data_IF_259267075566
#
_entry.id   IF_259267075566
#
_cell.length_a   1.000
_cell.length_b   1.000
_cell.length_c   1.000
_cell.angle_alpha   90.00
_cell.angle_beta   90.00
_cell.angle_gamma   90.00
#
_symmetry.space_group_name_H-M   'P 1'
#
loop_
_entity.id
_entity.type
_entity.pdbx_description
1 polymer ?
#
# COMPACT_ATOMS: atom_id res chain seq x y z
N UNK A 1 -14.29 -31.47 -0.77
CA UNK A 1 -13.19 -30.74 -1.39
C UNK A 1 -14.74 -29.90 -2.21
N UNK A 2 -15.15 -28.89 -2.03
CA UNK A 2 -15.84 -27.98 -2.77
C UNK A 2 -15.26 -27.68 -3.89
N UNK A 3 -15.81 -27.51 -5.37
CA UNK A 3 -14.89 -27.62 -6.64
C UNK A 3 -15.74 -25.95 -6.42
N UNK A 4 -14.82 -24.98 -6.70
CA UNK A 4 -14.82 -23.21 -6.88
C UNK A 4 -15.57 -23.54 -8.71
N UNK A 5 -16.80 -22.66 -8.76
CA UNK A 5 -17.52 -22.29 -9.80
C UNK A 5 -16.29 -22.34 -11.10
N UNK A 6 -16.34 -22.27 -11.87
CA UNK A 6 -15.67 -22.45 -13.12
C UNK A 6 -15.18 -20.93 -13.43
N UNK A 7 -15.85 -20.22 -13.07
CA UNK A 7 -16.08 -18.47 -13.43
C UNK A 7 -15.40 -17.97 -12.23
N UNK A 8 -15.66 -18.54 -10.66
CA UNK A 8 -14.76 -17.83 -9.81
C UNK A 8 -13.25 -17.71 -10.04
N UNK A 9 -12.94 -19.22 -10.77
CA UNK A 9 -11.37 -19.59 -11.15
C UNK A 9 -10.84 -18.81 -11.61
N UNK A 10 -11.49 -18.76 -12.93
CA UNK A 10 -10.99 -17.78 -13.92
C UNK A 10 -11.17 -16.11 -13.71
N UNK A 11 -11.67 -15.85 -12.68
CA UNK A 11 -12.11 -14.30 -12.13
C UNK A 11 -10.52 -14.29 -10.97
N UNK A 12 -10.97 -15.34 -10.65
CA UNK A 12 -9.71 -15.23 -9.33
C UNK A 12 -7.98 -15.29 -9.97
N UNK A 13 -7.86 -15.87 -11.29
CA UNK A 13 -6.60 -15.93 -11.72
C UNK A 13 -5.97 -14.55 -12.63
N UNK A 14 -7.31 -13.53 -12.53
CA UNK A 14 -7.03 -12.13 -13.81
C UNK A 14 -6.95 -11.09 -12.60
N UNK A 15 -6.32 -11.15 -11.81
CA UNK A 15 -5.56 -10.11 -11.02
C UNK A 15 -5.56 -8.70 -11.83
N UNK A 16 -5.59 -8.92 -13.02
CA UNK A 16 -4.84 -8.10 -14.21
C UNK A 16 -6.00 -7.28 -14.66
N UNK A 17 -7.14 -7.61 -14.72
CA UNK A 17 -9.18 -7.34 -15.28
C UNK A 17 -8.85 -6.37 -13.99
N UNK A 18 -9.12 -6.74 -12.63
CA UNK A 18 -9.14 -5.96 -11.59
C UNK A 18 -8.64 -4.64 -11.47
N UNK A 19 -6.86 -4.98 -11.99
CA UNK A 19 -6.22 -4.02 -11.44
C UNK A 19 -6.77 -2.52 -12.86
N UNK A 20 -6.85 -2.99 -14.17
CA UNK A 20 -6.99 -2.80 -15.31
C UNK A 20 -8.61 -1.53 -15.10
N UNK A 21 -9.41 -2.43 -14.79
CA UNK A 21 -10.87 -1.53 -14.28
C UNK A 21 -10.75 -0.70 -13.09
N UNK A 22 -9.89 -1.48 -11.63
CA UNK A 22 -9.43 0.41 -11.36
C UNK A 22 -8.99 1.20 -11.92
N UNK A 23 -7.78 1.09 -12.67
CA UNK A 23 -7.16 2.21 -13.43
C UNK A 23 -7.99 2.99 -13.95
N UNK A 24 -8.58 2.27 -14.91
CA UNK A 24 -9.45 3.17 -15.70
C UNK A 24 -10.64 3.54 -14.33
N UNK A 25 -11.08 3.15 -13.70
CA UNK A 25 -12.09 4.16 -12.90
C UNK A 25 -11.42 5.19 -11.95
N UNK A 26 -9.96 4.88 -11.86
CA UNK A 26 -9.75 6.29 -10.79
C UNK A 26 -9.56 7.14 -11.88
N UNK A 27 -8.94 6.69 -12.71
CA UNK A 27 -9.00 8.32 -13.80
C UNK A 27 -9.75 8.84 -15.22
N UNK A 28 -11.08 8.38 -14.82
CA UNK A 28 -11.59 8.68 -16.01
C UNK A 28 -13.14 8.29 -15.62
N UNK A 29 -13.74 8.03 -14.07
CA UNK A 29 -14.52 7.91 -13.43
C UNK A 29 -14.47 8.69 -11.80
N UNK A 30 -15.26 7.73 -10.61
CA UNK A 30 -15.63 8.00 -9.63
C UNK A 30 -14.45 7.41 -8.91
N UNK A 31 -13.37 8.04 -7.81
CA UNK A 31 -12.45 7.27 -6.74
C UNK A 31 -13.13 6.25 -6.07
N UNK A 32 -14.50 6.24 -5.81
CA UNK A 32 -14.77 5.63 -4.72
C UNK A 32 -15.85 3.88 -5.54
N UNK A 33 -15.90 4.37 -6.80
CA UNK A 33 -16.17 3.28 -7.64
C UNK A 33 -14.81 2.62 -7.86
N UNK A 34 -13.33 3.22 -8.11
CA UNK A 34 -12.71 2.60 -8.20
C UNK A 34 -11.81 1.56 -7.29
N UNK A 35 -12.49 1.99 -5.95
CA UNK A 35 -11.81 1.18 -4.65
C UNK A 35 -12.98 0.65 -4.32
N UNK A 36 -13.42 0.31 -5.33
CA UNK A 36 -15.05 -0.82 -4.58
C UNK A 36 -14.25 -1.74 -5.62
N UNK A 37 -14.02 -1.48 -6.73
CA UNK A 37 -13.66 -2.44 -8.13
C UNK A 37 -13.00 -3.15 -7.21
N UNK A 38 -11.73 -3.28 -6.91
CA UNK A 38 -10.38 -3.00 -5.87
C UNK A 38 -10.93 -3.73 -5.01
N UNK A 39 -11.42 -3.55 -3.59
CA UNK A 39 -12.06 -4.78 -3.03
C UNK A 39 -12.43 -5.86 -3.58
N UNK A 40 -13.74 -5.86 -4.40
CA UNK A 40 -14.29 -6.79 -4.79
C UNK A 40 -13.18 -7.55 -5.87
N UNK A 41 -12.45 -7.33 -6.26
CA UNK A 41 -11.36 -8.10 -7.33
C UNK A 41 -10.72 -8.77 -6.53
N UNK A 42 -9.76 -8.40 -5.62
CA UNK A 42 -9.53 -8.65 -3.91
C UNK A 42 -9.95 -9.83 -3.29
N UNK A 43 -11.29 -9.33 -2.65
CA UNK A 43 -12.36 -10.25 -2.13
C UNK A 43 -12.61 -11.91 -2.75
N UNK A 44 -13.26 -11.91 -3.98
CA UNK A 44 -12.92 -12.64 -4.94
C UNK A 44 -11.68 -13.51 -4.92
N UNK A 45 -10.65 -13.16 -5.92
CA UNK A 45 -9.34 -13.71 -5.41
C UNK A 45 -9.07 -14.82 -4.21
N UNK A 46 -9.03 -13.54 -3.17
CA UNK A 46 -8.84 -14.36 -1.97
C UNK A 46 -9.68 -14.91 -1.45
N UNK A 47 -11.14 -15.31 -1.81
CA UNK A 47 -11.64 -16.77 -1.28
C UNK A 47 -11.55 -17.70 -2.62
N UNK A 48 -11.15 -17.49 -3.69
CA UNK A 48 -11.09 -18.00 -5.06
C UNK A 48 -9.52 -19.22 -4.46
N UNK A 49 -8.80 -18.75 -4.03
CA UNK A 49 -7.23 -19.09 -3.80
C UNK A 49 -7.16 -19.44 -2.25
N UNK A 50 -8.05 -19.24 -1.53
CA UNK A 50 -8.25 -19.42 0.12
C UNK A 50 -6.71 -18.88 0.72
N UNK A 51 -6.99 -17.41 0.42
CA UNK A 51 -5.54 -16.94 1.21
C UNK A 51 -5.76 -16.14 1.93
N UNK A 52 -5.20 -17.22 3.34
CA UNK A 52 -5.26 -16.61 4.43
C UNK A 52 -4.58 -15.42 4.80
N UNK A 53 -5.04 -14.89 5.61
CA UNK A 53 -4.56 -13.00 6.13
C UNK A 53 -3.42 -14.16 7.38
N UNK A 54 -2.06 -13.93 7.12
CA UNK A 54 -0.93 -14.16 8.37
C UNK A 54 -1.14 -13.16 9.51
N UNK A 55 -1.32 -13.32 10.56
CA UNK A 55 -1.57 -12.38 11.75
C UNK A 55 -0.19 -13.02 12.45
N UNK A 56 0.71 -11.94 12.26
CA UNK A 56 2.13 -11.78 13.16
C UNK A 56 1.99 -11.33 14.42
N UNK A 57 2.98 -11.02 14.98
CA UNK A 57 3.49 -10.75 16.16
C UNK A 57 3.29 -9.07 16.36
N UNK A 58 2.29 -8.81 17.43
CA UNK A 58 1.23 -7.34 17.46
C UNK A 58 2.76 -6.73 17.75
N UNK A 59 3.82 -7.00 18.12
CA UNK A 59 4.97 -5.85 18.67
C UNK A 59 5.43 -5.83 17.17
N UNK A 60 5.48 -6.65 16.17
CA UNK A 60 6.35 -6.21 14.76
C UNK A 60 4.77 -5.24 14.03
N UNK A 61 4.09 -5.33 14.07
CA UNK A 61 2.80 -4.57 13.44
C UNK A 61 3.17 -3.26 14.27
N UNK A 62 2.97 -3.24 15.44
CA UNK A 62 3.52 -1.92 16.09
C UNK A 62 4.57 -1.31 16.30
N UNK A 63 5.70 -2.25 15.76
CA UNK A 63 7.07 -1.52 15.13
C UNK A 63 7.04 -1.30 13.64
N UNK A 64 6.67 -2.11 12.46
CA UNK A 64 6.02 -1.29 11.34
C UNK A 64 5.37 0.18 11.00
N UNK A 65 4.54 -0.04 12.27
CA UNK A 65 3.89 1.21 11.89
C UNK A 65 4.63 2.49 12.39
N UNK A 66 5.06 2.22 13.95
CA UNK A 66 5.91 3.40 14.45
C UNK A 66 7.33 3.38 13.15
N UNK A 67 7.56 2.70 12.61
CA UNK A 67 8.46 2.99 11.71
C UNK A 67 8.00 3.81 10.34
N UNK A 68 7.27 3.64 9.83
CA UNK A 68 6.36 4.51 8.95
C UNK A 68 6.02 6.10 9.62
N UNK A 69 5.21 5.89 10.40
CA UNK A 69 4.67 7.47 11.00
C UNK A 69 6.64 8.09 11.76
N UNK A 70 7.18 7.53 11.77
CA UNK A 70 8.47 8.09 12.53
C UNK A 70 9.33 8.59 11.07
N UNK A 71 9.14 7.81 10.38
CA UNK A 71 9.68 7.98 8.93
C UNK A 71 9.42 9.71 8.18
N UNK A 72 8.03 9.79 8.44
CA UNK A 72 7.14 10.90 8.07
C UNK A 72 7.81 12.07 8.82
N UNK A 73 8.61 12.34 10.30
CA UNK A 73 8.37 13.59 11.29
C UNK A 73 9.23 14.31 10.52
N UNK A 74 10.60 13.85 9.71
CA UNK A 74 11.25 14.86 8.90
C UNK A 74 11.14 15.91 7.91
N UNK A 75 9.69 15.81 7.30
CA UNK A 75 8.65 16.18 6.33
C UNK A 75 7.94 17.23 7.00
N UNK A 76 7.67 17.18 8.51
CA UNK A 76 7.30 18.25 9.03
C UNK A 76 7.63 19.43 9.39
N UNK A 77 9.13 19.57 8.99
CA UNK A 77 9.73 20.72 8.96
C UNK A 77 9.87 21.67 7.66
N UNK A 78 8.52 20.82 6.49
CA UNK A 78 8.55 21.86 5.20
C UNK A 78 6.96 21.75 4.97
N UNK A 79 5.97 21.29 6.03
CA UNK A 79 4.84 20.90 6.06
C UNK A 79 3.94 22.12 6.63
N UNK A 80 2.69 22.11 5.64
CA UNK A 80 1.61 23.30 6.04
C UNK A 80 0.60 22.42 6.42
N UNK A 81 -0.06 22.85 7.38
CA UNK A 81 -1.17 22.12 8.19
C UNK A 81 -2.01 22.06 7.14
N UNK A 82 -2.67 20.94 7.25
CA UNK A 82 -4.00 21.15 6.35
C UNK A 82 -5.36 20.30 6.93
N UNK A 83 -6.66 20.80 6.75
CA UNK A 83 -7.52 20.00 7.86
C UNK A 83 -8.58 19.42 6.77
N UNK A 84 -8.36 18.28 6.91
CA UNK A 84 -8.99 17.84 5.74
C UNK A 84 -10.11 17.07 6.31
N UNK A 85 -11.50 17.10 5.95
CA UNK A 85 -12.95 16.78 6.20
C UNK A 85 -12.45 15.55 6.64
N UNK A 86 -13.64 15.07 7.75
CA UNK A 86 -13.87 13.62 8.61
C UNK A 86 -14.21 12.58 7.08
N UNK A 87 -15.17 13.12 6.28
CA UNK A 87 -15.15 12.17 5.22
C UNK A 87 -14.04 11.96 4.58
N UNK A 88 -12.98 13.01 3.88
CA UNK A 88 -11.69 12.42 3.54
C UNK A 88 -10.76 11.65 4.11
N UNK A 89 -10.50 11.90 5.48
CA UNK A 89 -10.32 10.91 6.64
C UNK A 89 -10.66 9.10 6.33
N UNK A 90 -12.01 9.16 6.01
CA UNK A 90 -12.72 8.33 6.27
C UNK A 90 -12.07 6.86 5.21
N UNK A 91 -12.36 8.13 4.12
CA UNK A 91 -12.37 7.30 2.71
C UNK A 91 -10.61 7.45 2.56
N UNK A 92 -9.84 8.17 3.35
CA UNK A 92 -8.08 7.56 2.69
C UNK A 92 -7.87 6.29 3.60
N UNK A 93 -8.53 5.86 5.30
CA UNK A 93 -8.25 4.64 5.55
C UNK A 93 -9.16 3.50 4.83
N UNK A 94 -10.33 3.66 4.71
CA UNK A 94 -10.96 2.97 3.29
C UNK A 94 -10.22 2.24 2.27
N UNK A 95 -9.28 3.10 1.36
CA UNK A 95 -8.51 3.65 0.32
C UNK A 95 -7.47 2.22 0.86
N UNK A 96 -6.64 2.89 1.74
CA UNK A 96 -5.69 1.93 2.05
C UNK A 96 -5.89 0.72 2.87
N UNK A 97 -7.06 0.17 3.29
CA UNK A 97 -7.41 -0.97 3.34
C UNK A 97 -7.70 -1.72 1.81
N UNK A 98 -8.50 -1.16 0.62
CA UNK A 98 -8.94 -1.95 -0.56
C UNK A 98 -7.61 -2.01 -1.04
N UNK A 99 -6.51 -1.09 -1.26
CA UNK A 99 -5.23 -1.39 -1.47
C UNK A 99 -4.40 -2.19 -0.92
N UNK A 100 -4.35 -2.21 0.14
CA UNK A 100 -3.59 -3.36 0.97
C UNK A 100 -4.38 -4.88 1.13
N UNK A 101 -5.67 -4.76 0.29
CA UNK A 101 -6.29 -6.40 0.05
C UNK A 101 -6.11 -7.47 -1.16
N UNK A 102 -5.84 -5.65 -2.00
CA UNK A 102 -5.73 -6.60 -3.20
C UNK A 102 -3.70 -6.73 -3.60
N UNK A 103 -3.00 -5.20 -3.35
CA UNK A 103 -1.76 -5.53 -3.41
C UNK A 103 -0.64 -6.33 -2.29
N UNK A 104 -1.88 -6.37 -1.47
CA UNK A 104 -0.22 -7.34 -0.27
C UNK A 104 -1.22 -8.52 0.01
N UNK A 105 -3.14 -8.26 -0.08
CA UNK A 105 -3.60 -9.98 -0.04
C UNK A 105 -3.67 -10.98 -1.12
N UNK A 106 -3.44 -10.10 -2.89
CA UNK A 106 -3.50 -10.80 -3.70
C UNK A 106 -2.21 -10.72 -4.32
N UNK A 107 -1.52 -9.59 -4.35
CA UNK A 107 -0.59 -9.59 -5.47
C UNK A 107 0.59 -10.10 -5.16
N UNK A 108 1.30 -9.47 -4.01
CA UNK A 108 2.27 -10.34 -3.11
C UNK A 108 2.23 -12.03 -3.18
N UNK A 109 1.61 -12.58 -2.58
CA UNK A 109 1.59 -13.69 -2.72
C UNK A 109 2.10 -14.34 -3.68
N UNK A 110 1.73 -13.80 -4.93
CA UNK A 110 1.62 -14.45 -6.45
C UNK A 110 3.06 -13.83 -7.10
N UNK A 111 3.41 -12.58 -6.72
CA UNK A 111 4.29 -12.19 -7.59
C UNK A 111 5.50 -11.55 -7.10
N UNK A 112 5.31 -11.48 -5.26
CA UNK A 112 6.74 -10.87 -4.47
C UNK A 112 6.39 -9.50 -4.68
N UNK A 113 7.61 -9.09 -3.37
CA UNK A 113 7.31 -8.00 -3.09
C UNK A 113 8.15 -6.61 -3.97
N UNK A 114 8.66 -6.87 -5.17
CA UNK A 114 9.24 -5.78 -6.44
C UNK A 114 8.49 -5.67 -7.17
N UNK A 115 7.69 -6.50 -7.68
CA UNK A 115 7.04 -6.34 -8.87
C UNK A 115 5.26 -5.78 -8.26
N UNK A 116 4.61 -6.33 -7.14
CA UNK A 116 3.92 -6.11 -6.88
C UNK A 116 3.73 -4.45 -6.22
N UNK A 117 4.74 -3.92 -5.42
CA UNK A 117 5.29 -2.74 -5.26
C UNK A 117 5.46 -1.59 -6.72
N UNK A 118 5.81 -2.20 -7.91
CA UNK A 118 5.73 -1.98 -9.02
C UNK A 118 4.43 -1.42 -9.77
N UNK A 119 3.21 -2.37 -9.26
CA UNK A 119 1.73 -2.31 -9.58
C UNK A 119 1.41 -1.38 -9.02
N UNK A 120 1.61 -1.56 -7.54
CA UNK A 120 0.81 -0.65 -6.52
C UNK A 120 1.38 1.23 -6.88
N UNK A 121 2.95 1.41 -7.23
CA UNK A 121 3.06 2.76 -8.01
C UNK A 121 2.59 3.28 -9.28
N UNK A 122 2.29 2.22 -10.39
CA UNK A 122 2.20 2.47 -11.61
C UNK A 122 0.15 3.13 -11.32
N UNK A 123 -0.35 2.26 -10.46
CA UNK A 123 -1.76 2.37 -10.38
C UNK A 123 -1.95 3.75 -9.36
N UNK A 124 -0.95 4.82 -8.83
CA UNK A 124 -0.59 6.36 -8.49
C UNK A 124 -0.61 7.17 -9.67
N UNK A 125 -0.28 6.80 -10.90
CA UNK A 125 -0.16 7.23 -11.84
C UNK A 125 -1.54 8.27 -12.63
N UNK A 126 -1.91 9.06 -13.03
CA UNK A 126 -2.58 9.98 -12.95
C UNK A 126 -2.31 9.87 -14.77
N UNK A 127 -3.26 9.73 -15.10
CA UNK A 127 -3.47 9.74 -16.68
C UNK A 127 -5.17 11.04 -17.54
N UNK A 128 -5.54 11.20 -15.93
CA UNK A 128 -7.04 12.30 -16.36
C UNK A 128 -5.92 13.79 -17.41
N UNK A 129 -5.15 14.19 -17.05
CA UNK A 129 -4.38 15.45 -17.96
C UNK A 129 -3.07 15.25 -17.82
N UNK A 130 -2.36 15.86 -18.48
CA UNK A 130 -0.77 16.15 -19.03
C UNK A 130 -0.73 16.85 -18.03
N UNK A 131 -0.95 17.66 -17.09
CA UNK A 131 0.17 18.13 -15.65
C UNK A 131 -0.01 16.91 -14.62
N UNK A 132 -1.25 16.30 -14.41
CA UNK A 132 -1.27 15.12 -13.21
C UNK A 132 -0.16 14.16 -13.51
N UNK A 133 -0.36 13.91 -14.84
CA UNK A 133 0.38 12.77 -15.39
C UNK A 133 1.78 12.91 -14.88
N UNK A 134 2.32 14.10 -15.26
CA UNK A 134 3.95 14.46 -15.39
C UNK A 134 4.29 14.44 -13.71
N UNK A 135 3.10 15.32 -12.79
CA UNK A 135 3.33 15.38 -11.63
C UNK A 135 3.44 14.40 -10.56
N UNK A 136 2.18 13.28 -10.77
CA UNK A 136 2.22 11.88 -10.38
C UNK A 136 3.16 10.89 -10.52
N UNK A 137 3.62 10.93 -12.05
CA UNK A 137 5.17 10.50 -12.52
C UNK A 137 6.17 10.66 -12.11
N UNK A 138 6.30 12.32 -11.17
CA UNK A 138 7.77 12.52 -10.66
C UNK A 138 7.18 11.33 -9.02
N UNK A 139 6.75 11.60 -9.13
CA UNK A 139 6.08 10.64 -7.47
C UNK A 139 6.31 9.51 -7.48
N UNK A 140 6.68 8.83 -8.76
CA UNK A 140 6.59 7.27 -8.94
C UNK A 140 7.70 6.19 -8.19
N UNK A 141 8.96 6.89 -7.84
CA UNK A 141 9.68 6.54 -6.52
C UNK A 141 9.33 6.41 -5.34
N UNK A 142 9.01 7.50 -4.85
CA UNK A 142 8.02 7.59 -3.70
C UNK A 142 6.66 6.26 -3.68
N UNK A 143 5.95 6.17 -4.37
CA UNK A 143 5.04 4.98 -3.98
C UNK A 143 5.50 3.48 -4.34
N UNK A 144 6.50 3.61 -4.94
CA UNK A 144 7.22 1.81 -4.80
C UNK A 144 8.23 1.92 -4.23
N UNK A 145 8.29 3.28 -3.64
CA UNK A 145 8.98 2.95 -2.14
C UNK A 145 8.54 2.47 -0.61
N UNK A 146 7.06 3.12 -1.03
CA UNK A 146 5.89 2.92 0.00
C UNK A 146 5.64 1.43 -0.38
N UNK A 147 5.35 1.20 -1.19
CA UNK A 147 5.39 0.36 -2.03
C UNK A 147 6.12 -1.35 -1.76
N UNK A 148 7.22 -0.92 -1.34
CA UNK A 148 8.39 -1.94 -0.63
C UNK A 148 8.08 -2.05 0.58
N UNK A 149 8.08 -1.05 1.39
CA UNK A 149 8.00 -1.11 2.68
C UNK A 149 6.80 -2.04 3.11
N UNK A 150 5.53 -1.30 2.75
CA UNK A 150 4.30 -2.08 2.85
C UNK A 150 4.24 -3.75 2.72
N UNK A 151 4.88 -4.09 1.91
CA UNK A 151 5.07 -5.21 1.31
C UNK A 151 5.82 -6.32 2.37
N UNK A 152 6.88 -5.97 2.94
CA UNK A 152 7.82 -6.25 3.79
C UNK A 152 7.00 -6.53 5.27
N UNK A 153 6.19 -5.45 5.63
CA UNK A 153 5.39 -5.37 6.84
C UNK A 153 4.30 -6.63 6.52
N UNK A 154 3.80 -6.73 5.20
CA UNK A 154 2.68 -7.90 5.11
C UNK A 154 3.87 -9.19 4.81
N UNK A 155 4.64 -8.81 4.51
CA UNK A 155 5.30 -10.50 4.42
C UNK A 155 5.93 -10.63 5.73
N UNK A 156 5.71 -9.70 7.11
CA UNK A 156 6.41 -10.47 8.34
C UNK A 156 4.94 -10.42 9.02
N UNK A 157 3.94 -9.66 8.99
CA UNK A 157 2.89 -9.55 10.08
C UNK A 157 1.68 -10.16 9.10
N UNK A 158 1.79 -10.04 7.95
CA UNK A 158 0.29 -10.09 7.10
C UNK A 158 -0.35 -8.43 6.57
N UNK A 159 -1.24 -9.33 5.42
CA UNK A 159 -1.90 -7.39 5.31
C UNK A 159 -2.80 -6.56 5.95
N UNK A 160 -3.28 -7.31 6.97
CA UNK A 160 -3.78 -6.52 8.05
C UNK A 160 -3.19 -5.29 8.83
N UNK A 161 -2.10 -6.00 8.92
CA UNK A 161 -1.02 -5.12 9.45
C UNK A 161 -0.63 -4.20 8.56
N UNK A 162 -0.31 -4.34 7.38
CA UNK A 162 0.33 -3.53 6.61
C UNK A 162 -1.04 -2.37 6.36
N UNK A 163 -2.06 -2.30 6.18
CA UNK A 163 -3.58 -1.91 6.10
C UNK A 163 -3.45 -0.67 7.44
N UNK A 164 -2.73 -1.40 8.27
CA UNK A 164 -2.83 0.00 9.24
C UNK A 164 -1.61 1.19 9.56
N UNK A 165 -0.83 0.57 8.95
CA UNK A 165 0.38 1.28 8.66
C UNK A 165 0.22 2.07 7.76
N UNK A 166 -0.57 1.63 6.54
CA UNK A 166 -0.75 2.69 4.94
C UNK A 166 -1.84 3.17 5.91
N UNK A 167 -3.17 2.80 6.61
CA UNK A 167 -3.77 4.07 7.06
C UNK A 167 -3.20 5.17 8.05
N UNK A 168 -2.58 4.36 8.45
CA UNK A 168 -1.34 5.64 9.23
C UNK A 168 -0.69 6.33 8.55
N UNK A 169 -0.39 6.14 7.69
CA UNK A 169 0.54 7.27 6.72
C UNK A 169 -0.15 7.67 5.70
N UNK A 170 -1.41 7.47 5.05
CA UNK A 170 -2.54 8.22 4.90
C UNK A 170 -3.08 8.99 6.02
N UNK A 171 -3.65 8.68 7.03
CA UNK A 171 -4.15 10.27 7.79
C UNK A 171 -3.04 11.22 8.43
N UNK A 172 -1.50 10.41 8.25
CA UNK A 172 -0.58 11.51 8.96
C UNK A 172 -0.30 12.67 7.33
N UNK A 173 -0.72 12.01 6.29
CA UNK A 173 -0.33 12.78 4.82
C UNK A 173 -1.53 13.70 4.87
N UNK A 174 -2.56 13.31 5.28
CA UNK A 174 -3.57 13.95 4.85
C UNK A 174 -3.86 15.23 6.02
N UNK A 175 -3.14 15.39 7.22
CA UNK A 175 -3.16 16.83 8.11
C UNK A 175 -2.09 17.88 7.55
N UNK A 176 -1.02 17.58 6.76
CA UNK A 176 -0.49 18.53 5.93
C UNK A 176 -0.08 18.62 4.34
N UNK A 177 0.08 19.05 3.60
CA UNK A 177 0.35 19.29 2.90
C UNK A 177 2.07 19.60 2.52
N UNK A 178 2.41 18.87 1.98
CA UNK A 178 4.13 19.69 0.97
C UNK A 178 4.13 20.47 -0.32
N UNK A 179 5.08 21.43 -0.42
CA UNK A 179 5.32 21.75 -1.77
C UNK A 179 6.32 20.90 -2.65
N UNK A 180 5.62 21.44 -3.85
CA UNK A 180 5.80 20.29 -4.76
C UNK A 180 7.04 20.97 -5.53
N UNK A 181 8.59 20.62 -5.02
CA UNK A 181 10.00 21.22 -4.98
C UNK A 181 10.87 20.47 -4.56
N UNK A 182 12.09 19.97 -5.82
CA UNK A 182 13.04 18.87 -5.61
C UNK A 182 13.33 18.90 -4.66
N UNK A 183 13.54 19.87 -3.23
CA UNK A 183 14.39 19.27 -2.58
C UNK A 183 13.26 18.49 -1.34
N UNK A 184 11.85 19.08 -1.41
CA UNK A 184 11.08 18.05 -0.49
C UNK A 184 11.10 16.54 -1.21
N UNK A 185 10.87 16.55 -2.06
CA UNK A 185 10.57 15.76 -3.22
C UNK A 185 11.80 14.77 -2.66
N UNK A 186 13.18 15.34 -2.71
CA UNK A 186 13.85 14.04 -2.39
C UNK A 186 13.65 13.71 -0.87
N UNK A 187 13.72 14.77 -0.16
CA UNK A 187 13.73 14.55 1.41
C UNK A 187 12.23 13.08 1.22
N UNK A 188 11.54 13.28 0.59
CA UNK A 188 10.12 12.57 0.93
C UNK A 188 10.53 11.09 0.59
N UNK A 189 11.28 11.03 -0.58
CA UNK A 189 12.18 9.97 -1.18
C UNK A 189 13.42 9.35 0.33
N UNK A 190 13.86 10.26 0.77
CA UNK A 190 15.04 9.71 1.82
C UNK A 190 14.17 8.89 2.84
N UNK A 191 13.14 9.73 3.38
CA UNK A 191 11.93 8.93 4.07
C UNK A 191 11.60 7.65 4.07
N UNK A 192 11.24 7.76 2.55
CA UNK A 192 10.65 6.46 2.13
C UNK A 192 11.54 5.23 2.42
N UNK A 193 13.10 5.51 1.76
CA UNK A 193 14.39 4.74 1.84
C UNK A 193 14.17 4.46 3.69
N UNK A 194 14.64 5.25 4.73
CA UNK A 194 14.67 4.75 5.81
C UNK A 194 13.10 3.90 6.49
N UNK A 195 11.88 4.08 5.78
CA UNK A 195 11.16 3.61 6.06
C UNK A 195 11.14 1.83 5.68
N UNK A 196 11.97 1.70 4.27
CA UNK A 196 12.06 0.66 3.64
C UNK A 196 13.06 -0.35 4.75
N UNK A 197 14.39 0.55 5.05
CA UNK A 197 15.51 0.17 5.67
C UNK A 197 14.81 -0.48 6.99
N UNK A 198 13.99 0.42 7.93
CA UNK A 198 13.36 0.09 9.27
C UNK A 198 12.58 -0.96 9.50
N UNK A 199 11.20 -1.30 8.66
CA UNK A 199 10.73 -2.51 8.73
C UNK A 199 11.90 -3.60 8.09
N UNK A 200 12.55 -3.52 7.22
CA UNK A 200 13.78 -4.46 6.59
C UNK A 200 13.79 -5.24 7.77
N UNK A 201 14.72 -4.53 8.44
CA UNK A 201 15.80 -4.37 9.70
C UNK A 201 14.59 -5.12 10.37
N UNK A 202 13.12 -4.70 11.15
CA UNK A 202 12.58 -5.22 11.80
C UNK A 202 12.05 -7.23 11.74
N UNK A 203 12.26 -7.51 10.33
CA UNK A 203 11.95 -8.59 9.71
C UNK A 203 12.93 -9.73 9.96
N UNK A 204 14.48 -8.86 9.81
CA UNK A 204 15.61 -9.27 9.96
C UNK A 204 16.02 -9.68 11.30
N UNK A 205 16.16 -8.77 12.27
CA UNK A 205 16.00 -9.24 13.35
C UNK A 205 15.62 -10.60 14.26
N UNK A 206 14.68 -10.91 13.93
CA UNK A 206 14.02 -12.36 14.27
C UNK A 206 13.89 -13.09 13.46
N UNK A 207 14.68 -13.02 12.49
CA UNK A 207 14.62 -14.85 11.85
C UNK A 207 15.40 -15.16 11.99
N UNK A 208 17.24 -14.33 12.77
CA UNK A 208 17.90 -14.69 13.48
C UNK A 208 17.42 -15.09 15.10
N UNK A 209 16.42 -14.33 15.77
CA UNK A 209 15.94 -14.95 16.91
C UNK A 209 15.38 -16.47 17.06
N UNK A 210 14.95 -16.94 16.01
CA UNK A 210 14.31 -18.57 15.99
C UNK A 210 15.43 -19.07 15.62
N UNK A 211 16.72 -18.90 14.83
CA UNK A 211 17.65 -19.48 14.41
C UNK A 211 18.90 -19.62 15.66
N UNK A 212 18.39 -19.01 16.57
CA UNK A 212 19.16 -19.19 18.04
C UNK A 212 18.16 -20.11 19.40
N UNK A 213 16.76 -20.20 18.30
CA UNK A 213 16.31 -21.18 19.53
C UNK A 213 15.70 -22.39 19.01
N UNK A 214 16.58 -22.98 18.43
CA UNK A 214 16.32 -24.17 17.56
C UNK A 214 18.07 -25.24 18.34
#
# INVERSE_FOLDING_TARGET
MQVLHPVLRRSADSWVLWYVAFNIAANFFLSEVAYALLAIGAAISIVAKRLEPRCGSSLRAAASVLAIAASQTPLLLWAAPSHPSLLYSAFAVAAAVCEELFFRGVLLPDLGNLPQAFAFALAHIRLSDPVSLVESALLFPHYLLLGVALGFAADACGYPTSAVAHATYNLLSSVYTLPFDTWVVAALLLCDSISVAAVALVKKVEKRGHAYRV
#
